data_IF_539844332578
#
_entry.id   IF_539844332578
#
_cell.length_a   1.000
_cell.length_b   1.000
_cell.length_c   1.000
_cell.angle_alpha   90.00
_cell.angle_beta   90.00
_cell.angle_gamma   90.00
#
_symmetry.space_group_name_H-M   'P 1'
#
loop_
_entity.id
_entity.type
_entity.pdbx_description
1 polymer ?
#
# COMPACT_ATOMS: atom_id res chain seq x y z
N UNK A 1 -18.91 -11.69 -70.26
CA UNK A 1 -18.17 -11.60 -69.05
C UNK A 1 -18.14 -10.74 -68.08
N UNK A 2 -19.08 -10.78 -66.92
CA UNK A 2 -19.29 -9.82 -65.85
C UNK A 2 -17.94 -9.81 -64.79
N UNK A 3 -17.14 -8.85 -64.41
CA UNK A 3 -16.55 -8.66 -63.54
C UNK A 3 -17.22 -8.80 -62.45
N UNK A 4 -16.68 -9.54 -61.28
CA UNK A 4 -17.31 -8.98 -59.58
C UNK A 4 -16.31 -8.89 -59.04
N UNK A 5 -16.56 -7.49 -58.50
CA UNK A 5 -15.76 -6.93 -57.43
C UNK A 5 -15.84 -7.21 -56.09
N UNK A 6 -14.83 -8.24 -55.86
CA UNK A 6 -15.09 -8.47 -53.98
C UNK A 6 -14.51 -7.64 -53.04
N UNK A 7 -15.20 -6.71 -52.25
CA UNK A 7 -14.52 -6.09 -51.70
C UNK A 7 -14.35 -6.42 -49.99
N UNK A 8 -12.73 -6.68 -49.76
CA UNK A 8 -12.30 -6.97 -48.49
C UNK A 8 -12.86 -6.06 -47.40
N UNK A 9 -13.86 -6.36 -46.66
CA UNK A 9 -13.57 -5.69 -45.42
C UNK A 9 -12.82 -6.07 -44.48
N UNK A 10 -11.99 -5.24 -44.34
CA UNK A 10 -10.53 -5.58 -42.86
C UNK A 10 -11.67 -5.53 -41.61
N UNK A 11 -11.83 -6.19 -40.63
CA UNK A 11 -12.52 -6.10 -39.39
C UNK A 11 -11.23 -6.03 -38.56
N UNK A 12 -10.79 -4.76 -38.18
CA UNK A 12 -9.97 -4.21 -36.87
C UNK A 12 -10.74 -4.83 -35.93
N UNK A 13 -10.02 -5.37 -35.20
CA UNK A 13 -10.31 -6.03 -33.80
C UNK A 13 -9.57 -4.97 -32.87
N UNK A 14 -10.30 -3.96 -32.65
CA UNK A 14 -10.31 -3.07 -31.64
C UNK A 14 -10.34 -3.98 -29.86
N UNK A 15 -8.77 -4.38 -29.77
CA UNK A 15 -8.90 -4.70 -28.27
C UNK A 15 -8.88 -3.62 -27.47
N UNK A 16 -10.20 -3.84 -27.27
CA UNK A 16 -10.56 -2.63 -25.50
C UNK A 16 -9.59 -2.96 -24.44
N UNK A 17 -9.11 -2.17 -24.28
CA UNK A 17 -7.91 -1.43 -23.49
C UNK A 17 -8.84 -1.52 -22.33
N UNK A 18 -8.57 -3.17 -21.44
CA UNK A 18 -9.46 -3.19 -19.98
C UNK A 18 -8.55 -2.38 -19.67
N UNK A 19 -9.09 -0.62 -19.02
CA UNK A 19 -8.38 -0.20 -17.78
C UNK A 19 -7.98 -1.04 -16.54
N UNK A 20 -6.88 -1.31 -16.78
CA UNK A 20 -6.20 -1.67 -15.40
C UNK A 20 -6.84 -1.37 -14.27
N UNK A 21 -7.26 -2.24 -13.52
CA UNK A 21 -8.04 -2.05 -11.56
C UNK A 21 -6.89 -2.30 -10.73
N UNK A 22 -6.95 -1.55 -9.80
CA UNK A 22 -5.97 -1.73 -8.21
C UNK A 22 -7.16 -2.34 -7.22
N UNK A 23 -6.85 -3.76 -7.35
CA UNK A 23 -8.49 -4.14 -6.12
C UNK A 23 -7.24 -4.07 -4.50
N UNK A 24 -6.19 -3.50 -4.36
CA UNK A 24 -5.56 -3.82 -3.27
C UNK A 24 -4.37 -3.05 -2.93
N UNK A 25 -4.02 -3.22 -2.04
CA UNK A 25 -2.66 -2.26 -1.59
C UNK A 25 -1.85 -2.73 -2.77
N UNK A 26 -0.79 -1.71 -3.00
CA UNK A 26 -0.03 -1.90 -4.07
C UNK A 26 -0.51 -2.68 -5.52
N UNK A 27 -1.83 -1.95 -5.76
CA UNK A 27 -2.33 -2.71 -6.65
C UNK A 27 -2.21 -4.33 -7.14
N UNK A 28 -2.66 -4.29 -8.20
CA UNK A 28 -2.79 -6.07 -9.04
C UNK A 28 -1.93 -7.35 -8.51
N UNK A 29 -0.71 -6.39 -8.41
CA UNK A 29 0.97 -7.49 -7.80
C UNK A 29 1.30 -7.39 -6.47
N UNK A 30 0.40 -6.20 -6.00
CA UNK A 30 1.13 -5.71 -4.41
C UNK A 30 2.32 -5.12 -4.75
N UNK A 31 2.68 -4.90 -5.86
CA UNK A 31 4.27 -4.22 -6.11
C UNK A 31 4.42 -2.45 -6.26
N UNK A 32 3.38 -1.47 -5.94
CA UNK A 32 3.24 -0.47 -6.03
C UNK A 32 3.12 0.22 -7.75
N UNK A 33 3.37 -0.59 -8.82
CA UNK A 33 3.44 -0.23 -10.18
C UNK A 33 2.09 -0.54 -10.81
N UNK A 34 2.27 0.74 -11.15
CA UNK A 34 0.84 1.12 -12.44
C UNK A 34 1.29 0.64 -13.82
N UNK A 35 0.42 -0.25 -14.71
CA UNK A 35 0.89 -0.57 -15.69
C UNK A 35 -0.14 -0.46 -17.10
N UNK A 36 -1.31 0.47 -16.75
CA UNK A 36 -1.71 1.09 -17.29
C UNK A 36 -1.43 2.16 -18.53
N UNK A 37 -1.79 2.29 -19.84
CA UNK A 37 -1.15 2.85 -20.98
C UNK A 37 -1.96 3.98 -21.09
N UNK A 38 -1.17 4.80 -22.36
CA UNK A 38 -1.94 5.94 -22.59
C UNK A 38 -1.77 6.86 -21.50
N UNK A 39 -1.23 7.30 -20.94
CA UNK A 39 -1.24 8.14 -19.60
C UNK A 39 -0.01 9.55 -19.57
N UNK A 40 -0.95 10.69 -19.24
CA UNK A 40 0.35 11.63 -19.03
C UNK A 40 1.51 11.65 -19.30
N UNK A 41 2.06 12.15 -20.16
CA UNK A 41 3.68 12.63 -19.65
C UNK A 41 4.44 13.82 -18.78
N UNK A 42 3.28 14.56 -19.06
CA UNK A 42 3.34 15.58 -18.15
C UNK A 42 1.99 16.49 -18.48
N UNK A 43 1.69 16.81 -16.90
CA UNK A 43 0.53 17.84 -16.70
C UNK A 43 0.54 19.60 -17.12
N UNK A 44 -0.78 19.93 -17.63
CA UNK A 44 -1.28 20.94 -17.86
C UNK A 44 -0.32 22.33 -16.92
N UNK A 45 0.21 23.23 -17.81
CA UNK A 45 0.76 24.54 -17.44
C UNK A 45 0.20 25.09 -16.71
N UNK A 46 -1.74 24.93 -16.75
CA UNK A 46 -2.39 25.92 -15.94
C UNK A 46 -2.51 25.80 -14.69
N UNK A 47 -1.73 24.54 -14.18
CA UNK A 47 -1.60 24.53 -12.81
C UNK A 47 -2.87 22.98 -12.35
N UNK A 48 -3.90 23.26 -12.93
CA UNK A 48 -5.19 22.31 -12.48
C UNK A 48 -5.21 20.81 -13.22
N UNK A 49 -5.19 20.02 -12.43
CA UNK A 49 -5.49 18.23 -12.98
C UNK A 49 -6.57 18.39 -13.50
N UNK A 50 -7.12 17.36 -14.37
CA UNK A 50 -8.47 17.40 -14.68
C UNK A 50 -9.78 16.51 -13.92
N UNK A 51 -9.72 17.22 -12.82
CA UNK A 51 -10.50 16.39 -11.72
C UNK A 51 -11.89 16.36 -12.26
N UNK A 52 -12.25 15.01 -12.49
CA UNK A 52 -13.61 14.55 -12.75
C UNK A 52 -14.57 14.09 -11.87
N UNK A 53 -14.48 13.86 -10.69
CA UNK A 53 -15.27 14.56 -9.54
C UNK A 53 -14.82 14.36 -8.14
N UNK A 54 -15.69 15.17 -7.03
CA UNK A 54 -15.25 14.99 -5.82
C UNK A 54 -16.27 14.21 -4.82
N UNK A 55 -15.81 13.57 -3.72
CA UNK A 55 -16.84 12.92 -2.93
C UNK A 55 -16.68 13.25 -1.19
N UNK A 56 -17.32 13.78 -0.63
CA UNK A 56 -16.99 13.96 0.88
C UNK A 56 -16.82 12.83 1.81
N UNK A 57 -15.73 12.43 2.53
CA UNK A 57 -14.99 11.71 3.15
C UNK A 57 -15.26 12.24 4.68
N UNK A 58 -15.04 11.26 5.18
CA UNK A 58 -14.48 11.30 6.96
C UNK A 58 -13.20 11.60 7.05
N UNK A 59 -12.73 11.30 8.35
CA UNK A 59 -11.02 11.26 9.04
C UNK A 59 -10.48 9.58 8.32
N UNK A 60 -9.41 9.94 7.83
CA UNK A 60 -9.02 8.30 7.53
C UNK A 60 -7.46 8.58 6.76
N UNK A 61 -6.90 7.17 6.83
CA UNK A 61 -5.87 7.06 6.04
C UNK A 61 -5.61 6.10 4.82
N UNK A 62 -7.14 4.77 4.95
CA UNK A 62 -6.65 3.71 3.68
C UNK A 62 -6.50 4.39 2.41
N UNK A 63 -6.14 3.73 1.71
CA UNK A 63 -5.74 4.02 0.06
C UNK A 63 -7.40 3.57 -0.15
N UNK A 64 -7.83 4.21 -1.29
CA UNK A 64 -9.02 3.61 -2.59
C UNK A 64 -8.37 1.90 -3.01
N UNK A 65 -9.43 1.01 -3.39
CA UNK A 65 -9.47 -0.35 -3.99
C UNK A 65 -10.35 0.32 -5.08
N UNK A 66 -10.17 -0.24 -6.63
CA UNK A 66 -10.88 0.13 -7.81
C UNK A 66 -11.06 -1.17 -8.71
N UNK A 67 -11.95 -1.82 -8.76
CA UNK A 67 -12.51 -2.81 -9.95
C UNK A 67 -13.85 -2.62 -10.58
N UNK A 68 -13.43 -2.71 -11.72
CA UNK A 68 -14.01 -2.46 -13.07
C UNK A 68 -15.92 -1.58 -12.73
N UNK A 69 -14.71 -0.38 -12.67
CA UNK A 69 -16.18 0.34 -12.27
C UNK A 69 -15.99 0.88 -10.74
N UNK A 70 -15.36 0.44 -10.00
CA UNK A 70 -16.54 0.75 -8.66
C UNK A 70 -15.06 1.08 -7.73
N UNK A 71 -15.20 2.01 -6.63
CA UNK A 71 -14.41 2.42 -5.87
C UNK A 71 -14.93 2.06 -4.23
N UNK A 72 -14.20 1.13 -3.69
CA UNK A 72 -14.26 0.61 -2.05
C UNK A 72 -13.51 1.46 -1.60
N UNK A 73 -13.33 2.01 -0.71
CA UNK A 73 -12.95 3.03 0.48
C UNK A 73 -13.76 2.83 2.00
N UNK A 74 -12.78 3.06 2.79
CA UNK A 74 -13.88 3.41 4.64
C UNK A 74 -13.21 4.69 4.96
N UNK A 75 -13.86 5.23 5.61
CA UNK A 75 -13.45 6.37 6.49
C UNK A 75 -13.94 6.48 8.16
N UNK A 76 -13.40 7.73 8.75
CA UNK A 76 -14.39 7.12 9.93
C UNK A 76 -15.15 8.73 10.19
N UNK A 77 -16.11 8.82 10.64
CA UNK A 77 -17.30 9.84 11.29
C UNK A 77 -17.18 10.19 12.56
N UNK A 78 -16.07 10.78 12.89
CA UNK A 78 -15.41 11.09 14.23
C UNK A 78 -16.94 11.94 14.94
N UNK A 79 -17.60 12.65 14.92
CA UNK A 79 -18.73 13.01 15.93
C UNK A 79 -20.06 12.01 15.87
N UNK A 80 -20.14 10.71 14.83
CA UNK A 80 -20.82 9.67 15.00
C UNK A 80 -20.17 8.91 15.90
N UNK A 81 -18.91 8.72 16.13
CA UNK A 81 -18.18 7.64 16.45
C UNK A 81 -18.11 6.40 15.48
N UNK A 82 -18.63 6.16 14.04
CA UNK A 82 -18.40 5.37 13.46
C UNK A 82 -17.27 5.47 12.11
N UNK A 83 -17.38 4.12 12.08
CA UNK A 83 -16.29 3.60 11.04
C UNK A 83 -17.33 3.52 9.66
N UNK A 84 -17.01 4.03 8.17
CA UNK A 84 -17.75 3.41 7.20
C UNK A 84 -16.95 2.73 6.40
N UNK A 85 -17.98 2.13 5.61
CA UNK A 85 -17.36 1.21 4.28
C UNK A 85 -17.70 2.24 2.68
N UNK A 86 -17.70 2.11 2.00
CA UNK A 86 -18.44 3.29 1.00
C UNK A 86 -18.00 2.22 0.30
N UNK A 87 -19.02 1.93 -1.21
CA UNK A 87 -18.91 2.12 -2.16
C UNK A 87 -19.47 2.58 -3.28
N UNK A 88 -18.48 2.93 -4.50
CA UNK A 88 -19.31 4.11 -5.21
C UNK A 88 -18.75 3.96 -6.53
N UNK A 89 -19.51 4.65 -7.68
CA UNK A 89 -19.55 4.68 -8.96
C UNK A 89 -18.24 5.35 -9.27
N UNK A 90 -16.97 4.69 -9.96
CA UNK A 90 -15.72 5.54 -10.33
C UNK A 90 -16.04 6.23 -11.37
N UNK A 91 -17.10 6.62 -12.37
CA UNK A 91 -17.04 7.36 -12.97
C UNK A 91 -17.61 8.77 -12.64
N UNK A 92 -18.70 8.72 -11.80
CA UNK A 92 -19.54 9.55 -11.35
C UNK A 92 -19.50 10.21 -9.79
N UNK A 93 -19.14 9.30 -9.46
CA UNK A 93 -18.25 8.99 -7.59
C UNK A 93 -20.31 9.10 -6.77
N UNK A 94 -20.63 8.44 -7.24
CA UNK A 94 -22.09 8.61 -6.45
C UNK A 94 -22.25 6.88 -5.48
N UNK A 95 -22.36 7.12 -4.48
CA UNK A 95 -22.63 6.30 -3.42
C UNK A 95 -23.47 5.04 -4.09
N UNK A 96 -23.05 3.84 -4.25
CA UNK A 96 -23.74 2.80 -4.41
C UNK A 96 -24.39 1.79 -3.31
N UNK A 97 -23.52 2.17 -2.34
CA UNK A 97 -24.01 1.09 -1.08
C UNK A 97 -23.23 1.64 -0.42
N UNK A 98 -23.33 1.72 0.87
CA UNK A 98 -22.67 1.66 1.81
C UNK A 98 -22.81 0.92 3.23
N UNK A 99 -22.36 0.52 4.28
CA UNK A 99 -22.20 -0.12 5.69
C UNK A 99 -21.60 0.80 6.28
N UNK A 100 -22.16 1.13 7.73
CA UNK A 100 -21.79 2.25 8.98
C UNK A 100 -21.90 1.20 9.92
N UNK A 101 -20.97 1.53 10.66
CA UNK A 101 -21.01 0.48 12.31
C UNK A 101 -20.15 1.58 13.34
N UNK A 102 -21.09 1.28 14.63
CA UNK A 102 -20.41 2.31 15.45
C UNK A 102 -18.78 1.67 16.16
N UNK A 103 -18.02 2.59 16.64
CA UNK A 103 -16.67 2.15 16.67
C UNK A 103 -15.95 3.03 17.36
N UNK A 104 -15.38 3.02 18.40
CA UNK A 104 -14.93 3.46 19.66
C UNK A 104 -13.35 3.63 19.42
N UNK A 105 -12.59 4.67 18.88
CA UNK A 105 -11.44 4.93 18.80
C UNK A 105 -10.56 4.75 20.55
N UNK A 106 -9.74 4.11 20.90
CA UNK A 106 -8.63 3.86 21.98
C UNK A 106 -7.22 3.66 21.79
N UNK A 107 -7.06 4.44 19.92
CA UNK A 107 -5.90 4.50 19.79
C UNK A 107 -5.13 5.37 19.21
N UNK A 108 -4.02 5.79 19.48
CA UNK A 108 -3.28 6.80 19.07
C UNK A 108 -3.65 7.37 17.79
N UNK A 109 -3.31 8.53 17.55
CA UNK A 109 -3.52 9.41 16.02
C UNK A 109 -5.13 8.80 15.55
N UNK A 110 -5.89 9.26 16.58
CA UNK A 110 -7.66 8.47 16.41
C UNK A 110 -8.29 9.07 15.42
N UNK A 111 -7.86 9.10 13.85
CA UNK A 111 -8.20 9.28 12.54
C UNK A 111 -8.13 7.62 12.11
N UNK A 112 -8.68 7.24 11.14
CA UNK A 112 -8.82 6.01 10.22
C UNK A 112 -9.67 5.72 9.70
N UNK A 113 -10.30 4.68 9.59
CA UNK A 113 -9.51 3.12 9.03
C UNK A 113 -8.11 3.63 8.26
N UNK A 114 -6.94 2.66 8.36
CA UNK A 114 -6.30 2.59 7.73
C UNK A 114 -5.81 1.33 6.78
N UNK A 115 -6.15 0.68 6.94
CA UNK A 115 -6.11 -0.96 5.80
C UNK A 115 -7.16 -0.23 4.73
N UNK A 116 -6.24 -0.74 3.45
CA UNK A 116 -6.85 -0.70 2.12
C UNK A 116 -7.80 -1.60 1.91
N UNK A 117 -9.15 -1.56 1.70
CA UNK A 117 -9.74 -2.75 1.12
C UNK A 117 -9.05 -3.63 -0.02
N UNK A 118 -9.38 -4.52 -0.10
CA UNK A 118 -8.87 -5.68 -0.95
C UNK A 118 -10.37 -6.40 -1.94
N UNK A 119 -10.39 -6.27 -3.16
CA UNK A 119 -11.44 -6.61 -3.79
C UNK A 119 -11.14 -8.01 -4.88
N UNK A 120 -12.11 -9.16 -4.08
CA UNK A 120 -11.18 -10.53 -5.42
C UNK A 120 -12.56 -11.24 -5.36
N UNK A 121 -12.85 -11.86 -6.58
CA UNK A 121 -13.97 -12.23 -7.21
C UNK A 121 -15.03 -11.72 -6.29
N UNK A 122 -15.79 -10.98 -6.59
CA UNK A 122 -16.98 -10.35 -6.55
C UNK A 122 -17.40 -10.22 -4.55
N UNK A 123 -15.64 -10.27 -4.14
CA UNK A 123 -15.96 -9.89 -2.55
C UNK A 123 -15.16 -8.70 -2.21
N UNK A 124 -15.03 -7.93 -1.06
CA UNK A 124 -15.23 -7.02 -0.17
C UNK A 124 -14.67 -7.24 1.18
N UNK A 125 -13.10 -7.08 1.13
CA UNK A 125 -12.32 -7.33 2.22
C UNK A 125 -11.99 -6.22 3.31
N UNK A 126 -12.48 -5.58 4.58
CA UNK A 126 -11.93 -4.24 4.95
C UNK A 126 -11.80 -4.76 6.64
N UNK A 127 -10.71 -4.05 6.81
CA UNK A 127 -10.50 -3.82 8.37
C UNK A 127 -10.61 -2.58 9.39
N UNK A 128 -11.45 -2.53 9.87
CA UNK A 128 -11.87 -1.46 10.94
C UNK A 128 -10.31 -0.82 11.69
N UNK A 129 -10.03 -0.01 12.17
CA UNK A 129 -8.94 0.72 12.87
C UNK A 129 -8.77 -0.24 14.15
N UNK A 130 -10.01 -0.56 14.70
CA UNK A 130 -10.36 -1.42 16.11
C UNK A 130 -10.12 -2.96 15.57
N UNK A 131 -10.25 -3.18 14.83
CA UNK A 131 -9.92 -5.11 14.41
C UNK A 131 -11.14 -5.30 14.00
N UNK A 132 -12.13 -4.74 13.39
CA UNK A 132 -13.25 -5.17 12.99
C UNK A 132 -13.23 -5.73 11.26
N UNK A 133 -13.14 -6.90 11.23
CA UNK A 133 -12.79 -6.93 9.65
C UNK A 133 -14.29 -7.53 9.05
N UNK A 134 -14.71 -6.92 7.72
CA UNK A 134 -15.51 -7.75 6.81
C UNK A 134 -15.44 -7.59 5.50
N UNK A 135 -16.86 -9.31 5.54
CA UNK A 135 -16.90 -9.75 3.53
C UNK A 135 -18.05 -9.02 3.72
N UNK A 136 -18.05 -8.48 2.07
CA UNK A 136 -18.98 -7.73 1.73
C UNK A 136 -19.71 -8.81 0.24
N UNK A 137 -19.87 -8.50 -0.07
CA UNK A 137 -20.70 -8.62 -1.96
C UNK A 137 -20.40 -7.51 -2.42
N UNK A 138 -19.37 -7.40 -3.12
CA UNK A 138 -18.77 -6.40 -3.94
C UNK A 138 -20.21 -5.33 -4.61
N UNK A 139 -20.88 -5.67 -4.96
CA UNK A 139 -22.19 -5.22 -5.93
C UNK A 139 -23.28 -4.66 -5.16
N UNK A 140 -23.81 -5.18 -4.09
CA UNK A 140 -24.90 -4.72 -3.29
C UNK A 140 -24.56 -4.46 -1.67
N UNK A 141 -23.05 -4.54 -1.07
CA UNK A 141 -22.67 -4.68 0.10
C UNK A 141 -22.95 -5.54 1.38
N UNK A 142 -23.82 -6.21 0.87
CA UNK A 142 -24.42 -7.54 1.65
C UNK A 142 -23.30 -8.35 2.64
N UNK A 143 -22.98 -8.16 3.90
CA UNK A 143 -22.42 -8.47 5.46
C UNK A 143 -22.04 -10.55 4.51
N UNK A 144 -21.10 -10.81 3.75
CA UNK A 144 -21.12 -12.82 4.31
C UNK A 144 -20.35 -13.04 5.39
N UNK A 145 -19.58 -12.76 5.57
CA UNK A 145 -19.03 -12.80 7.51
C UNK A 145 -18.61 -11.83 7.51
N UNK A 146 -18.49 -11.52 9.12
CA UNK A 146 -17.48 -10.67 10.21
C UNK A 146 -16.66 -11.34 10.72
N UNK A 147 -15.71 -10.77 11.31
CA UNK A 147 -15.10 -11.11 12.66
C UNK A 147 -14.83 -9.86 13.65
N UNK A 148 -14.44 -10.30 14.55
CA UNK A 148 -13.45 -9.06 15.42
C UNK A 148 -12.45 -9.27 16.16
N UNK A 149 -11.20 -9.15 16.24
CA UNK A 149 -10.35 -9.07 16.36
C UNK A 149 -9.69 -9.23 17.70
N UNK A 150 -10.71 -8.26 18.47
CA UNK A 150 -10.18 -8.35 20.06
C UNK A 150 -11.01 -9.00 20.57
N UNK A 151 -12.04 -9.41 20.29
CA UNK A 151 -13.46 -10.35 20.63
C UNK A 151 -13.45 -11.71 20.45
N UNK A 152 -12.84 -11.85 19.24
CA UNK A 152 -12.58 -13.44 18.56
C UNK A 152 -11.24 -14.12 18.75
N UNK A 153 -10.14 -12.89 19.42
CA UNK A 153 -8.75 -13.61 19.21
C UNK A 153 -7.47 -12.83 20.15
N UNK A 154 -8.16 -12.35 21.28
CA UNK A 154 -8.22 -11.57 22.30
C UNK A 154 -6.68 -10.42 21.95
N UNK A 155 -6.83 -9.95 20.84
CA UNK A 155 -6.24 -9.08 20.04
C UNK A 155 -5.79 -8.06 21.12
N UNK A 156 -4.25 -7.43 21.29
CA UNK A 156 -4.10 -6.26 22.17
C UNK A 156 -3.72 -5.21 20.75
N UNK A 157 -4.63 -4.47 20.60
CA UNK A 157 -4.31 -2.93 19.60
C UNK A 157 -3.23 -2.82 19.77
N UNK A 158 -2.69 -2.69 18.30
CA UNK A 158 -0.90 -1.52 18.33
C UNK A 158 -1.85 -0.39 18.41
N UNK A 159 -0.68 0.49 18.26
CA UNK A 159 -0.71 1.96 19.22
C UNK A 159 -1.58 2.74 17.96
N UNK A 160 -1.51 1.89 17.06
CA UNK A 160 -1.56 3.36 15.70
C UNK A 160 -3.46 2.37 14.47
N UNK A 161 -3.79 1.51 15.58
CA UNK A 161 -4.67 0.79 15.49
C UNK A 161 -4.30 -0.95 14.42
N UNK A 162 -5.23 -1.19 13.68
CA UNK A 162 -4.92 -2.14 12.46
C UNK A 162 -4.46 -1.81 11.50
N UNK A 163 -3.50 -2.11 10.63
CA UNK A 163 -2.74 -1.19 9.47
C UNK A 163 -2.78 -2.24 8.21
N UNK A 164 -2.17 -3.23 8.43
CA UNK A 164 -1.80 -4.10 7.65
C UNK A 164 -2.98 -4.77 6.28
N UNK A 165 -3.00 -4.39 5.27
CA UNK A 165 -3.96 -4.90 4.40
C UNK A 165 -3.62 -6.25 4.17
N UNK A 166 -4.89 -6.89 4.47
CA UNK A 166 -4.78 -8.31 4.08
C UNK A 166 -4.28 -8.47 2.58
N UNK A 167 -4.33 -10.04 2.44
CA UNK A 167 -3.69 -10.71 1.36
C UNK A 167 -4.57 -11.97 1.11
N UNK A 168 -4.97 -11.90 -0.31
CA UNK A 168 -5.22 -13.18 -1.14
C UNK A 168 -4.30 -13.99 -1.63
N UNK A 169 -4.93 -15.22 -1.34
CA UNK A 169 -4.07 -16.51 -2.10
C UNK A 169 -4.98 -17.68 -2.74
N UNK A 170 -5.48 -17.53 -3.58
CA UNK A 170 -6.53 -18.80 -3.84
C UNK A 170 -7.33 -18.48 -3.07
N UNK A 171 -7.66 -19.59 -2.16
CA UNK A 171 -9.11 -19.25 -1.47
C UNK A 171 -8.75 -19.20 0.26
N UNK A 172 -7.61 -18.35 0.36
CA UNK A 172 -7.17 -17.96 1.28
C UNK A 172 -7.09 -16.36 1.17
N UNK A 173 -7.72 -15.71 2.69
CA UNK A 173 -7.47 -14.48 3.07
C UNK A 173 -6.48 -14.61 3.91
N UNK A 174 -5.38 -13.82 4.31
CA UNK A 174 -4.29 -13.88 5.15
C UNK A 174 -4.24 -12.55 5.96
N UNK A 175 -4.25 -12.25 7.41
CA UNK A 175 -3.90 -11.12 7.63
C UNK A 175 -3.14 -11.11 8.88
N UNK A 176 -2.73 -10.19 9.22
CA UNK A 176 -2.32 -9.27 11.13
C UNK A 176 -3.46 -9.83 11.54
N UNK A 177 -3.63 -9.99 12.69
CA UNK A 177 -4.62 -10.26 13.63
C UNK A 177 -3.78 -9.58 14.87
N UNK A 178 -3.01 -10.31 15.54
CA UNK A 178 -2.42 -9.76 16.73
C UNK A 178 -3.26 -10.54 17.83
N UNK A 179 -3.61 -11.76 17.85
CA UNK A 179 -4.02 -12.08 19.14
C UNK A 179 -3.24 -13.65 19.70
N UNK A 180 -3.76 -13.99 20.69
CA UNK A 180 -3.07 -15.00 21.35
C UNK A 180 -2.48 -15.98 20.58
N UNK A 181 -2.21 -17.30 20.94
CA UNK A 181 -2.14 -18.49 21.04
C UNK A 181 -2.06 -18.80 19.07
N UNK A 182 -0.29 -18.25 18.79
CA UNK A 182 0.04 -18.13 17.75
C UNK A 182 -0.88 -17.34 16.67
N UNK A 183 -1.92 -16.32 16.71
CA UNK A 183 -2.74 -15.69 16.07
C UNK A 183 -2.21 -14.36 15.63
N UNK A 184 -0.50 -14.29 15.46
CA UNK A 184 -0.13 -13.05 15.06
C UNK A 184 -0.89 -12.92 13.70
N UNK A 185 -0.78 -14.00 13.03
CA UNK A 185 -1.21 -14.33 11.09
C UNK A 185 -1.90 -15.14 11.42
N UNK A 186 -3.31 -14.82 10.70
CA UNK A 186 -4.29 -15.93 10.17
C UNK A 186 -4.75 -15.98 9.29
N UNK A 187 -5.04 -17.12 8.52
CA UNK A 187 -5.38 -17.28 7.34
C UNK A 187 -7.01 -17.63 7.68
N UNK A 188 -7.96 -16.97 6.57
CA UNK A 188 -8.88 -17.62 6.83
C UNK A 188 -9.49 -18.21 5.42
N UNK A 189 -10.50 -19.01 5.28
CA UNK A 189 -11.42 -19.39 4.04
C UNK A 189 -12.35 -17.92 3.52
N UNK A 190 -11.75 -17.38 2.54
CA UNK A 190 -12.17 -16.22 1.85
C UNK A 190 -13.64 -16.14 1.75
N UNK A 191 -14.41 -17.08 1.29
CA UNK A 191 -15.80 -16.76 1.50
C UNK A 191 -16.80 -16.91 2.51
N UNK A 192 -16.19 -17.79 3.50
CA UNK A 192 -16.77 -18.34 4.81
C UNK A 192 -16.23 -18.10 6.27
N UNK A 193 -14.45 -16.97 6.10
CA UNK A 193 -14.29 -16.34 7.25
C UNK A 193 -13.88 -17.76 8.26
N UNK A 194 -14.20 -18.47 7.57
CA UNK A 194 -13.32 -19.85 8.65
C UNK A 194 -11.91 -19.75 8.85
N UNK A 195 -11.51 -20.28 9.78
CA UNK A 195 -9.95 -20.03 10.23
C UNK A 195 -9.72 -21.32 9.72
N UNK A 196 -8.16 -21.15 8.90
CA UNK A 196 -7.87 -22.08 7.79
C UNK A 196 -6.62 -22.59 8.76
N UNK A 197 -6.05 -21.91 8.65
CA UNK A 197 -4.46 -21.57 9.97
C UNK A 197 -3.95 -20.45 10.42
N UNK A 198 -3.68 -20.59 11.92
CA UNK A 198 -2.90 -19.44 12.06
C UNK A 198 -1.54 -19.92 12.86
N UNK A 199 -0.48 -18.89 12.28
CA UNK A 199 0.90 -19.30 13.07
C UNK A 199 1.39 -18.02 13.66
N UNK A 200 2.94 -17.82 14.27
CA UNK A 200 3.80 -16.55 15.07
C UNK A 200 2.72 -16.11 15.83
N UNK A 201 3.99 -15.34 16.79
CA UNK A 201 3.58 -15.12 18.08
C UNK A 201 4.50 -13.75 17.99
N UNK A 202 3.63 -12.41 18.84
CA UNK A 202 4.82 -11.12 19.21
C UNK A 202 4.10 -10.68 20.16
N UNK A 203 4.68 -9.60 21.01
CA UNK A 203 3.77 -8.83 21.60
C UNK A 203 3.13 -7.48 21.09
N UNK A 204 3.30 -7.31 20.04
CA UNK A 204 3.08 -6.08 19.06
C UNK A 204 2.77 -6.69 17.35
N UNK A 205 2.00 -5.95 17.01
CA UNK A 205 0.97 -6.74 15.66
C UNK A 205 2.34 -6.05 14.48
N UNK A 206 2.46 -5.46 14.51
CA UNK A 206 3.38 -4.26 13.51
C UNK A 206 2.18 -4.11 12.50
N UNK A 207 2.81 -3.34 11.33
CA UNK A 207 2.16 -2.92 10.62
C UNK A 207 1.60 -3.01 9.04
N UNK A 208 3.02 -3.49 8.97
CA UNK A 208 3.28 -4.06 7.33
C UNK A 208 2.44 -5.32 6.37
N UNK A 209 1.81 -4.39 5.12
CA UNK A 209 1.32 -5.65 4.95
C UNK A 209 1.76 -7.24 4.47
N UNK A 210 1.43 -8.33 4.54
CA UNK A 210 2.32 -9.37 3.90
C UNK A 210 2.24 -9.35 2.70
N UNK A 211 2.81 -10.54 2.11
CA UNK A 211 3.71 -10.58 0.92
C UNK A 211 4.26 -11.86 0.50
N UNK A 212 3.56 -12.31 -0.34
CA UNK A 212 4.18 -13.63 -1.06
C UNK A 212 5.33 -13.85 -1.82
N UNK A 213 6.18 -14.02 -1.81
CA UNK A 213 7.55 -14.20 -2.70
C UNK A 213 7.92 -15.79 -2.78
N UNK A 214 8.37 -15.76 -4.15
CA UNK A 214 9.38 -17.13 -4.20
C UNK A 214 10.81 -16.80 -4.21
N UNK A 215 11.21 -18.13 -3.43
CA UNK A 215 12.76 -18.24 -2.96
C UNK A 215 13.35 -19.53 -3.05
N UNK A 216 14.24 -19.79 -3.73
CA UNK A 216 14.35 -21.13 -3.85
C UNK A 216 13.53 -22.41 -4.29
N UNK A 217 12.49 -22.05 -5.08
CA UNK A 217 11.22 -22.92 -5.41
C UNK A 217 10.06 -22.98 -4.69
N UNK A 218 10.04 -22.00 -3.68
CA UNK A 218 9.27 -22.40 -2.23
C UNK A 218 8.60 -21.02 -2.73
N UNK A 219 6.88 -21.04 -2.42
CA UNK A 219 5.90 -19.87 -2.21
C UNK A 219 6.49 -19.74 -0.92
N UNK A 220 6.66 -18.05 -0.40
CA UNK A 220 6.80 -17.71 0.81
C UNK A 220 6.24 -16.24 1.69
N UNK A 221 5.60 -16.42 2.40
CA UNK A 221 4.71 -15.38 2.91
C UNK A 221 5.56 -14.91 3.95
N UNK A 222 6.33 -13.75 3.55
CA UNK A 222 6.80 -12.82 4.67
C UNK A 222 6.23 -12.16 5.06
N UNK A 223 6.62 -12.39 6.79
CA UNK A 223 5.74 -11.46 7.45
C UNK A 223 6.74 -10.56 8.86
N UNK A 224 6.62 -9.43 8.27
CA UNK A 224 7.19 -8.35 9.00
C UNK A 224 6.59 -7.73 10.25
N UNK A 225 7.26 -8.43 11.66
CA UNK A 225 6.69 -8.29 12.43
C UNK A 225 7.59 -7.64 14.09
N UNK A 226 7.34 -7.07 14.96
CA UNK A 226 8.35 -6.44 15.62
C UNK A 226 9.27 -6.83 16.08
N UNK A 227 9.28 -8.29 16.52
CA UNK A 227 10.50 -8.65 17.04
C UNK A 227 11.67 -9.40 15.81
N UNK A 228 10.92 -9.94 14.83
CA UNK A 228 11.46 -10.68 13.27
C UNK A 228 10.86 -10.30 11.92
N UNK A 229 11.87 -11.28 11.16
CA UNK A 229 11.26 -10.91 9.76
C UNK A 229 11.10 -12.47 9.85
N UNK A 230 9.53 -12.68 9.40
CA UNK A 230 9.34 -14.45 9.16
C UNK A 230 9.16 -14.79 7.88
N UNK A 231 9.37 -16.38 7.36
CA UNK A 231 9.14 -16.66 6.43
C UNK A 231 8.03 -17.81 6.71
N UNK A 232 6.74 -17.78 6.05
CA UNK A 232 6.33 -19.30 6.57
C UNK A 232 5.79 -19.42 5.42
N UNK A 233 4.92 -20.61 5.03
CA UNK A 233 3.93 -21.62 4.59
C UNK A 233 3.11 -20.63 4.15
N UNK A 234 2.61 -19.98 2.94
CA UNK A 234 1.20 -19.71 3.25
C UNK A 234 0.33 -20.81 3.09
N UNK A 235 0.32 -22.21 2.22
CA UNK A 235 -0.19 -23.27 2.96
C UNK A 235 -0.91 -23.42 3.92
N UNK A 236 0.14 -23.34 4.85
CA UNK A 236 -0.27 -24.08 6.49
C UNK A 236 0.03 -22.87 7.34
N UNK A 237 0.95 -22.10 6.89
CA UNK A 237 1.28 -21.33 8.28
C UNK A 237 2.76 -21.85 8.74
N UNK A 238 3.21 -22.54 8.50
CA UNK A 238 4.37 -23.43 8.96
C UNK A 238 5.72 -22.41 8.60
N UNK A 239 6.67 -22.54 9.55
CA UNK A 239 7.83 -21.61 9.48
C UNK A 239 8.81 -22.11 8.65
N UNK A 240 9.66 -21.35 7.68
CA UNK A 240 10.56 -21.95 6.90
C UNK A 240 11.64 -21.29 7.73
N UNK A 241 11.58 -20.19 7.70
CA UNK A 241 13.04 -19.14 8.71
C UNK A 241 12.44 -17.87 9.26
N UNK A 242 12.97 -17.58 10.26
CA UNK A 242 12.89 -16.34 11.00
C UNK A 242 14.58 -15.64 11.65
N UNK A 243 14.23 -14.31 10.95
CA UNK A 243 15.53 -13.51 11.40
C UNK A 243 15.24 -12.52 12.25
N UNK A 244 15.74 -12.54 13.68
CA UNK A 244 15.42 -10.91 14.19
C UNK A 244 15.62 -10.01 14.35
N UNK A 245 14.82 -9.08 14.19
CA UNK A 245 14.95 -7.67 14.16
C UNK A 245 14.06 -7.32 15.07
N UNK A 246 14.22 -6.61 16.15
CA UNK A 246 13.39 -6.10 16.78
C UNK A 246 13.54 -4.02 16.32
N UNK A 247 12.11 -4.01 16.03
CA UNK A 247 12.42 -2.54 16.01
C UNK A 247 11.23 -1.94 17.34
N UNK A 248 11.72 -0.40 17.05
CA UNK A 248 11.10 0.58 18.11
C UNK A 248 9.88 0.65 17.89
N UNK A 249 8.81 0.85 19.01
CA UNK A 249 7.70 1.28 19.00
C UNK A 249 6.38 0.12 17.76
N UNK A 250 6.92 -0.54 17.42
CA UNK A 250 6.28 -1.95 16.46
C UNK A 250 6.42 -1.81 15.16
N UNK A 251 7.35 -0.73 14.54
CA UNK A 251 7.43 0.31 13.59
C UNK A 251 7.93 -0.43 12.45
N UNK A 252 7.18 -2.02 11.70
CA UNK A 252 7.67 -2.45 10.89
C UNK A 252 6.75 -2.09 9.94
N UNK A 253 6.33 -1.27 8.89
CA UNK A 253 5.58 -0.58 8.42
C UNK A 253 5.36 -1.00 7.18
N UNK A 254 6.89 -0.52 5.77
CA UNK A 254 6.85 -0.69 4.35
C UNK A 254 6.59 -2.36 4.41
N UNK A 255 6.23 -2.49 3.32
CA UNK A 255 5.82 -3.71 1.91
C UNK A 255 7.21 -4.20 2.03
N UNK A 256 8.26 -5.44 2.62
CA UNK A 256 9.01 -5.71 2.36
C UNK A 256 9.58 -5.98 0.92
N UNK A 257 10.54 -5.79 0.41
CA UNK A 257 10.96 -5.89 -1.07
C UNK A 257 12.30 -7.12 -1.71
N UNK A 258 11.37 -7.39 -2.82
CA UNK A 258 12.76 -8.68 -3.36
C UNK A 258 13.31 -8.01 -4.50
N UNK A 259 14.85 -8.89 -4.59
CA UNK A 259 15.71 -8.60 -5.23
C UNK A 259 16.55 -9.99 -5.54
N UNK A 260 15.92 -10.30 -7.15
CA UNK A 260 16.78 -11.71 -6.99
C UNK A 260 16.61 -12.63 -5.55
N UNK A 261 17.47 -13.17 -4.80
CA UNK A 261 17.55 -13.73 -3.92
C UNK A 261 17.23 -13.32 -2.26
N UNK A 262 17.69 -12.08 -2.25
CA UNK A 262 17.35 -11.04 -1.26
C UNK A 262 16.05 -10.27 -1.23
N UNK A 263 16.23 -9.85 0.02
CA UNK A 263 14.60 -9.06 0.57
C UNK A 263 15.06 -8.56 1.48
N UNK A 264 14.97 -6.61 0.83
CA UNK A 264 14.68 -5.59 1.78
C UNK A 264 14.01 -5.12 2.64
N UNK A 265 14.22 -4.36 3.55
CA UNK A 265 13.38 -3.69 4.64
C UNK A 265 13.85 -2.93 4.81
N UNK A 266 13.28 -1.46 5.39
CA UNK A 266 14.00 -0.27 6.06
C UNK A 266 12.73 0.04 7.46
N UNK A 267 13.19 0.44 8.33
CA UNK A 267 12.54 0.74 9.44
C UNK A 267 13.32 2.54 9.96
N UNK A 268 11.91 2.89 10.54
CA UNK A 268 12.46 4.62 11.13
C UNK A 268 13.31 5.01 11.69
N UNK A 269 13.65 3.90 13.06
CA UNK A 269 14.62 4.08 13.65
C UNK A 269 15.83 3.22 12.94
N UNK A 270 15.87 1.96 12.97
CA UNK A 270 16.67 1.00 12.63
C UNK A 270 17.47 0.76 11.48
N UNK A 271 16.65 1.47 10.57
CA UNK A 271 17.41 2.03 9.03
C UNK A 271 17.44 0.97 8.58
N UNK A 272 17.88 1.02 6.97
CA UNK A 272 18.21 -0.16 6.32
C UNK A 272 18.60 -1.48 6.44
N UNK A 273 18.11 -2.59 5.66
CA UNK A 273 18.51 -4.10 6.17
C UNK A 273 18.31 -4.90 4.30
N UNK A 274 19.26 -5.98 4.31
CA UNK A 274 19.26 -6.18 3.26
C UNK A 274 19.50 -8.27 3.82
N UNK A 275 18.80 -8.84 3.48
CA UNK A 275 18.63 -10.15 3.78
C UNK A 275 18.84 -10.66 2.37
N UNK A 276 20.00 -11.91 2.79
CA UNK A 276 19.89 -12.96 1.79
C UNK A 276 18.95 -14.77 1.97
N UNK A 277 18.79 -14.86 0.91
CA UNK A 277 17.58 -16.38 1.34
C UNK A 277 18.11 -17.38 0.72
N UNK A 278 18.79 -18.30 1.60
CA UNK A 278 19.28 -19.43 1.18
C UNK A 278 18.70 -20.27 -0.06
N UNK A 279 19.52 -20.58 -0.69
CA UNK A 279 19.35 -21.34 -1.87
C UNK A 279 17.94 -22.02 -1.97
N UNK A 280 18.15 -23.18 -0.93
CA UNK A 280 16.95 -23.79 -1.04
C UNK A 280 15.22 -23.24 -0.02
N UNK A 281 15.80 -21.75 0.19
CA UNK A 281 14.55 -21.39 0.72
C UNK A 281 14.32 -21.49 2.08
N UNK A 282 15.17 -21.69 3.10
CA UNK A 282 15.00 -22.67 4.26
C UNK A 282 15.92 -21.93 5.30
N UNK A 283 16.56 -20.75 4.99
CA UNK A 283 17.25 -20.72 5.75
C UNK A 283 17.34 -18.80 5.31
N UNK A 284 17.97 -17.73 6.41
CA UNK A 284 18.09 -16.23 5.65
C UNK A 284 19.55 -15.50 6.43
N UNK A 285 19.49 -15.03 6.23
CA UNK A 285 21.23 -14.12 6.79
C UNK A 285 21.06 -12.77 6.54
N UNK A 286 21.43 -11.87 7.08
CA UNK A 286 21.53 -10.15 7.05
C UNK A 286 23.07 -10.49 6.55
N UNK A 287 22.52 -9.72 5.43
CA UNK A 287 24.02 -9.60 4.11
C UNK A 287 24.71 -8.28 4.50
N UNK A 288 23.83 -7.40 4.53
CA UNK A 288 24.38 -6.07 4.86
C UNK A 288 23.06 -5.17 6.15
N UNK A 289 23.40 -3.95 6.57
CA UNK A 289 22.63 -3.28 7.86
C UNK A 289 22.91 -1.86 7.36
N UNK A 290 22.41 -0.62 7.46
CA UNK A 290 22.60 0.30 8.17
C UNK A 290 23.40 0.56 9.16
N UNK A 291 24.55 1.99 9.64
CA UNK A 291 25.26 1.81 11.03
C UNK A 291 24.53 2.93 11.89
N UNK A 292 23.51 3.42 11.61
CA UNK A 292 22.94 4.38 12.52
C UNK A 292 21.45 3.26 12.99
N UNK A 293 21.15 3.62 14.06
CA UNK A 293 19.68 3.10 14.78
C UNK A 293 18.73 4.54 15.01
N UNK A 294 19.39 6.17 14.50
CA UNK A 294 18.66 7.40 14.83
C UNK A 294 18.32 7.81 13.49
N UNK A 295 16.83 8.15 13.53
CA UNK A 295 16.31 9.09 12.69
C UNK A 295 16.21 10.06 12.42
N UNK A 296 17.31 10.89 13.06
CA UNK A 296 17.49 12.33 13.25
C UNK A 296 18.49 12.62 11.67
N UNK A 297 18.30 13.64 11.43
CA UNK A 297 18.34 13.56 9.80
C UNK A 297 19.87 14.10 9.84
N UNK A 298 20.84 14.60 10.96
CA UNK A 298 22.19 14.33 10.97
C UNK A 298 23.04 13.12 11.12
N UNK A 299 22.23 12.00 11.43
CA UNK A 299 22.28 10.78 12.12
C UNK A 299 22.37 9.74 10.98
N UNK A 300 21.14 9.80 9.82
CA UNK A 300 20.47 8.49 9.23
C UNK A 300 21.94 8.52 8.50
N UNK A 301 22.25 7.46 7.71
CA UNK A 301 22.97 7.12 7.11
C UNK A 301 22.97 6.31 6.08
N UNK A 302 21.37 5.47 5.73
CA UNK A 302 20.97 4.79 4.75
C UNK A 302 19.48 5.24 4.75
N UNK A 303 18.43 4.41 4.53
CA UNK A 303 17.05 5.02 4.71
C UNK A 303 16.44 4.62 5.26
N UNK A 304 16.33 5.65 6.56
CA UNK A 304 15.07 5.58 7.60
C UNK A 304 13.60 5.92 7.24
N UNK A 305 12.81 5.27 6.20
CA UNK A 305 11.10 5.77 5.96
C UNK A 305 10.65 5.66 7.29
N UNK A 306 9.76 6.59 7.01
CA UNK A 306 8.14 6.21 8.44
C UNK A 306 7.29 5.71 7.63
N UNK A 307 6.73 5.82 6.64
CA UNK A 307 5.39 5.39 6.28
C UNK A 307 5.65 4.54 4.73
N UNK A 308 6.32 5.59 3.87
CA UNK A 308 6.39 5.24 2.61
C UNK A 308 7.28 3.61 2.73
N UNK A 309 6.75 2.49 1.79
CA UNK A 309 7.50 1.73 1.04
C UNK A 309 8.53 2.34 -0.15
N UNK A 310 10.06 2.37 -0.24
CA UNK A 310 10.95 2.17 -0.94
C UNK A 310 11.11 1.29 -2.06
N UNK A 311 11.32 1.26 -3.34
CA UNK A 311 11.46 0.86 -4.13
C UNK A 311 12.39 0.38 -4.59
N UNK A 312 12.65 -0.91 -5.36
CA UNK A 312 14.12 -1.74 -5.87
C UNK A 312 13.85 -1.49 -7.53
N UNK A 313 14.76 -0.78 -7.94
CA UNK A 313 14.60 -0.77 -9.77
C UNK A 313 15.94 -0.21 -9.85
N UNK A 314 16.27 -2.18 -10.46
CA UNK A 314 17.88 -2.06 -11.22
C UNK A 314 18.96 -2.37 -10.28
N UNK A 315 19.64 -1.56 -9.95
CA UNK A 315 20.79 -2.01 -8.92
C UNK A 315 20.42 -0.67 -7.70
N UNK A 316 19.57 -0.45 -7.95
CA UNK A 316 19.36 1.45 -6.53
C UNK A 316 17.89 0.78 -5.76
N UNK A 317 18.00 1.83 -5.17
CA UNK A 317 16.78 1.37 -3.76
C UNK A 317 16.70 2.93 -3.90
N UNK A 318 15.11 3.12 -3.96
CA UNK A 318 14.74 4.72 -4.05
C UNK A 318 13.73 4.84 -3.00
N UNK A 319 14.02 6.06 -1.84
CA UNK A 319 12.89 5.92 -1.01
C UNK A 319 13.26 7.47 0.04
N UNK A 320 12.04 8.01 0.33
CA UNK A 320 11.73 8.82 1.27
C UNK A 320 12.32 8.40 3.07
N UNK A 321 13.23 9.21 3.56
CA UNK A 321 13.68 9.17 4.64
C UNK A 321 12.90 10.26 5.52
N UNK A 322 13.36 9.26 6.95
CA UNK A 322 12.87 10.37 7.94
C UNK A 322 12.87 12.37 7.68
N UNK A 323 13.42 12.60 7.06
CA UNK A 323 13.47 14.25 7.11
C UNK A 323 12.43 14.75 5.88
N UNK A 324 12.54 13.89 4.65
CA UNK A 324 11.41 14.51 3.41
C UNK A 324 12.67 14.07 2.53
N UNK A 325 13.90 13.63 2.70
CA UNK A 325 15.16 13.33 1.61
C UNK A 325 14.56 12.04 0.83
N UNK A 326 14.36 12.19 -0.03
CA UNK A 326 14.23 11.55 -1.25
C UNK A 326 15.57 10.59 -1.30
N UNK A 327 16.27 9.42 -1.26
CA UNK A 327 17.52 9.23 -1.33
C UNK A 327 17.31 7.86 -2.76
N UNK A 328 18.40 7.75 -3.03
CA UNK A 328 19.20 6.78 -4.04
C UNK A 328 20.39 6.14 -3.32
N UNK A 329 19.99 4.76 -2.83
CA UNK A 329 21.14 3.80 -2.38
C UNK A 329 21.25 2.63 -3.24
N UNK A 330 22.65 2.41 -3.22
CA UNK A 330 22.97 1.24 -3.70
C UNK A 330 22.87 -0.29 -3.08
N UNK A 331 22.07 -0.91 -4.03
CA UNK A 331 21.34 -2.56 -3.58
C UNK A 331 22.38 -3.14 -2.55
N UNK A 332 23.45 -3.00 -3.01
CA UNK A 332 24.21 -4.24 -2.86
C UNK A 332 25.31 -3.93 -1.37
N UNK A 333 25.40 -2.88 -1.06
CA UNK A 333 26.14 -1.99 -0.31
C UNK A 333 25.00 -1.23 1.08
N UNK A 334 24.08 -0.90 0.41
CA UNK A 334 22.97 0.34 1.23
C UNK A 334 23.35 1.29 1.20
N UNK A 335 24.60 1.73 0.82
CA UNK A 335 25.76 3.05 0.38
C UNK A 335 24.51 4.16 -0.06
N UNK A 336 24.58 5.54 0.42
CA UNK A 336 23.86 6.64 -0.04
C UNK A 336 24.82 6.91 -1.70
N UNK A 337 23.66 6.84 -2.52
CA UNK A 337 24.51 7.46 -3.97
C UNK A 337 24.17 8.93 -3.87
N UNK A 338 22.42 9.75 -3.77
CA UNK A 338 22.37 10.73 -4.15
C UNK A 338 21.26 10.71 -2.99
N UNK A 339 21.09 12.11 -2.58
CA UNK A 339 19.64 12.93 -2.20
C UNK A 339 19.28 13.65 -2.30
N UNK A 340 18.50 14.14 -2.36
CA UNK A 340 17.56 15.68 -2.48
C UNK A 340 15.97 15.73 -1.52
N UNK A 341 15.58 17.05 -1.83
CA UNK A 341 14.74 17.37 -0.83
C UNK A 341 13.48 18.09 -1.93
N UNK A 342 13.45 18.16 -2.81
CA UNK A 342 12.81 18.38 -4.24
C UNK A 342 11.54 18.13 -4.36
N UNK A 343 11.40 16.40 -4.04
CA UNK A 343 10.16 16.25 -4.16
C UNK A 343 9.25 16.15 -2.89
N UNK A 344 9.93 16.47 -1.52
CA UNK A 344 8.77 16.46 -0.26
C UNK A 344 9.23 17.66 -0.10
N UNK A 345 10.74 18.45 0.69
CA UNK A 345 11.05 19.24 1.11
C UNK A 345 11.58 18.93 2.25
N UNK A 346 11.86 19.65 3.20
CA UNK A 346 12.32 19.47 4.70
C UNK A 346 11.56 19.43 6.21
N UNK A 347 11.55 18.40 6.53
CA UNK A 347 10.42 18.46 7.33
C UNK A 347 10.60 16.61 8.62
N UNK A 348 10.13 16.49 9.45
CA UNK A 348 10.31 15.71 9.98
C UNK A 348 8.91 14.47 9.93
N UNK A 349 8.89 13.71 9.52
CA UNK A 349 8.09 12.63 9.07
C UNK A 349 7.63 12.83 7.65
N UNK A 350 8.64 13.36 7.15
CA UNK A 350 8.09 13.72 5.56
C UNK A 350 7.93 12.80 4.98
N UNK A 351 6.98 12.24 4.08
CA UNK A 351 6.64 11.39 3.09
C UNK A 351 6.17 11.24 2.00
N UNK A 352 6.29 10.84 0.83
CA UNK A 352 5.94 10.59 -0.39
C UNK A 352 5.70 8.78 -0.54
N UNK A 353 4.75 8.52 -1.50
CA UNK A 353 4.21 7.37 -2.03
C UNK A 353 4.86 7.50 -3.76
N UNK A 354 5.88 6.91 -4.35
CA UNK A 354 6.65 6.36 -5.23
C UNK A 354 5.59 5.36 -6.06
N UNK A 355 5.42 5.82 -7.37
CA UNK A 355 4.63 4.90 -8.26
C UNK A 355 5.51 4.62 -9.18
N UNK A 356 6.33 3.48 -9.84
CA UNK A 356 6.26 3.35 -11.37
C UNK A 356 5.60 3.05 -12.06
N UNK A 357 5.53 3.44 -13.16
CA UNK A 357 4.77 3.81 -14.59
C UNK A 357 5.97 3.69 -15.52
N UNK A 358 5.51 2.91 -16.41
CA UNK A 358 6.54 2.72 -18.00
C UNK A 358 8.15 3.02 -17.19
N UNK A 359 8.29 4.06 -17.92
CA UNK A 359 9.92 5.15 -18.27
C UNK A 359 10.04 6.23 -16.85
N UNK A 360 8.99 6.24 -16.27
CA UNK A 360 8.37 7.17 -14.94
C UNK A 360 7.83 6.61 -14.10
N UNK A 361 7.96 8.05 -13.22
CA UNK A 361 7.60 7.68 -11.68
C UNK A 361 6.59 9.18 -11.59
N UNK A 362 5.22 8.47 -10.53
CA UNK A 362 4.24 9.21 -10.02
C UNK A 362 4.58 9.24 -8.56
N UNK A 363 4.73 10.33 -8.02
CA UNK A 363 5.38 10.55 -6.43
C UNK A 363 3.89 11.74 -6.13
N UNK A 364 3.13 10.55 -4.97
CA UNK A 364 2.24 11.50 -4.69
C UNK A 364 2.87 12.27 -2.89
N UNK A 365 2.90 13.34 -2.51
CA UNK A 365 3.78 13.70 -1.16
C UNK A 365 2.65 13.98 -0.51
N UNK A 366 2.99 14.28 0.93
CA UNK A 366 1.95 14.23 2.05
C UNK A 366 1.77 16.47 2.05
N UNK A 367 2.22 16.24 1.38
CA UNK A 367 1.57 18.01 0.90
C UNK A 367 0.84 18.22 -0.14
N UNK A 368 -0.21 17.14 -0.36
CA UNK A 368 -0.90 16.45 -1.73
C UNK A 368 -0.82 17.18 -2.97
N UNK A 369 0.35 17.22 -3.23
CA UNK A 369 0.89 17.13 -4.62
C UNK A 369 0.92 15.92 -5.35
N UNK A 370 1.28 15.89 -6.74
CA UNK A 370 1.02 14.50 -7.49
C UNK A 370 2.31 15.06 -8.41
N UNK A 371 3.62 14.69 -8.53
CA UNK A 371 4.36 14.60 -9.38
C UNK A 371 4.80 13.66 -10.16
N UNK A 372 5.46 14.34 -12.01
CA UNK A 372 5.62 13.20 -12.92
C UNK A 372 7.47 13.14 -12.25
N UNK A 373 8.01 12.29 -12.35
CA UNK A 373 9.38 12.22 -12.32
C UNK A 373 10.46 11.26 -13.02
N UNK A 374 11.43 11.30 -13.08
CA UNK A 374 12.59 10.55 -13.57
C UNK A 374 13.82 9.95 -12.08
N UNK A 375 13.15 8.46 -12.19
CA UNK A 375 14.61 8.38 -10.60
C UNK A 375 15.71 7.41 -11.22
N UNK A 376 17.09 7.93 -10.80
CA UNK A 376 18.10 7.10 -12.09
C UNK A 376 19.16 7.42 -10.57
N UNK A 377 20.18 6.45 -10.62
CA UNK A 377 21.61 6.69 -10.08
C UNK A 377 22.67 8.10 -10.06
N UNK A 378 21.84 8.89 -11.69
CA UNK A 378 22.19 10.16 -11.68
C UNK A 378 21.59 10.93 -10.76
N UNK A 379 20.28 11.08 -10.50
CA UNK A 379 19.41 12.02 -9.53
C UNK A 379 18.26 11.58 -9.87
N UNK A 380 17.20 12.58 -9.07
CA UNK A 380 16.16 13.05 -9.31
C UNK A 380 16.08 13.91 -10.80
N UNK A 381 15.32 13.96 -11.29
CA UNK A 381 14.67 14.78 -12.26
C UNK A 381 12.97 15.02 -12.41
N UNK A 382 12.57 16.20 -11.81
CA UNK A 382 11.22 16.94 -12.06
C UNK A 382 10.88 17.08 -13.27
N UNK A 383 9.46 16.21 -13.64
CA UNK A 383 9.03 16.69 -15.37
C UNK A 383 7.90 17.67 -14.94
N UNK A 384 7.19 17.19 -14.25
CA UNK A 384 5.86 18.18 -13.66
C UNK A 384 5.61 17.61 -12.27
N UNK A 385 4.48 18.75 -11.90
CA UNK A 385 4.20 18.74 -10.57
C UNK A 385 2.23 19.37 -10.54
N UNK A 386 1.72 19.02 -9.97
CA UNK A 386 0.59 20.10 -9.89
C UNK A 386 -0.04 19.34 -8.43
N UNK A 387 -1.15 20.55 -7.97
CA UNK A 387 -1.88 20.07 -6.50
C UNK A 387 -3.24 18.38 -6.82
N UNK A 388 -2.99 17.72 -6.12
CA UNK A 388 -4.06 16.56 -6.00
C UNK A 388 -4.99 16.74 -5.23
N UNK A 389 -4.87 16.85 -4.28
CA UNK A 389 -5.72 16.86 -2.96
C UNK A 389 -4.93 18.21 -1.57
N UNK A 390 -5.46 19.01 -1.29
CA UNK A 390 -5.25 19.27 0.06
C UNK A 390 -4.89 18.55 1.45
N UNK A 391 -3.89 19.15 1.96
CA UNK A 391 -3.86 18.52 3.06
C UNK A 391 -4.21 19.26 4.34
N UNK A 392 -5.18 18.16 5.00
CA UNK A 392 -5.97 18.33 6.03
C UNK A 392 -5.41 17.43 7.65
N UNK A 393 -4.73 16.37 7.25
CA UNK A 393 -4.67 16.18 8.59
C UNK A 393 -3.01 17.00 8.96
N UNK A 394 -3.72 17.49 10.90
CA UNK A 394 -2.57 18.32 11.61
C UNK A 394 -1.44 17.27 12.18
N UNK A 395 -0.11 17.51 11.86
CA UNK A 395 0.61 16.37 12.06
C UNK A 395 1.52 17.58 12.92
N UNK A 396 2.11 17.51 13.83
CA UNK A 396 2.82 19.20 14.92
C UNK A 396 2.15 20.14 14.44
N UNK A 397 2.98 21.37 13.70
CA UNK A 397 2.88 22.44 13.02
C UNK A 397 2.56 22.17 11.40
N UNK A 398 2.08 20.92 10.92
CA UNK A 398 1.96 21.17 9.29
C UNK A 398 0.74 20.23 9.03
N UNK A 399 0.34 20.74 7.73
CA UNK A 399 -0.99 19.43 7.31
C UNK A 399 -0.22 18.39 6.35
N UNK A 400 -1.01 17.61 6.54
CA UNK A 400 -0.82 16.34 5.86
C UNK A 400 -1.95 15.23 4.98
N UNK A 401 -1.20 14.57 4.25
CA UNK A 401 -1.87 13.44 4.05
C UNK A 401 -1.06 11.79 3.77
N UNK A 402 -1.46 11.13 4.81
CA UNK A 402 -0.97 9.94 4.33
C UNK A 402 -1.75 8.56 4.25
N UNK A 403 -2.30 8.86 2.88
CA UNK A 403 -3.47 7.88 2.11
C UNK A 403 -2.14 7.81 1.06
N UNK A 404 -2.39 6.06 0.96
CA UNK A 404 -1.83 5.76 -0.78
C UNK A 404 -2.67 6.26 -1.86
N UNK A 405 -2.24 6.50 -3.17
CA UNK A 405 -3.11 6.75 -3.79
C UNK A 405 -3.65 5.50 -4.92
N UNK A 406 -4.58 5.39 -5.34
CA UNK A 406 -5.18 3.95 -6.23
C UNK A 406 -4.75 4.43 -7.56
N UNK A 407 -4.12 3.67 -8.67
CA UNK A 407 -4.27 3.77 -10.05
C UNK A 407 -5.30 3.57 -10.71
N UNK A 408 -6.35 3.81 -11.56
CA UNK A 408 -6.76 3.04 -12.35
C UNK A 408 -7.76 3.35 -13.53
N UNK A 409 -8.35 3.22 -14.55
CA UNK A 409 -8.91 3.53 -15.22
C UNK A 409 -8.43 5.22 -15.54
N UNK A 410 -6.83 4.96 -16.30
CA UNK A 410 -6.27 6.36 -16.70
C UNK A 410 -6.57 7.12 -15.67
N UNK A 411 -6.47 7.27 -14.14
CA UNK A 411 -7.00 8.04 -13.30
C UNK A 411 -5.80 7.97 -11.94
N UNK A 412 -5.79 8.91 -11.72
CA UNK A 412 -5.57 8.52 -10.04
C UNK A 412 -6.69 8.75 -9.28
N UNK A 413 -6.64 7.98 -8.12
CA UNK A 413 -7.63 8.52 -6.60
C UNK A 413 -7.28 8.23 -5.86
N UNK A 414 -7.82 9.67 -5.23
CA UNK A 414 -6.92 10.27 -3.86
C UNK A 414 -7.86 10.72 -3.03
N UNK A 415 -7.43 10.49 -1.67
CA UNK A 415 -8.22 10.99 -0.43
C UNK A 415 -7.08 11.97 0.41
N UNK A 416 -8.20 13.04 1.09
CA UNK A 416 -7.74 13.72 2.62
C UNK A 416 -8.87 13.34 3.46
N UNK A 417 -8.63 13.98 4.66
CA UNK A 417 -9.56 13.55 5.68
C UNK A 417 -11.43 14.45 5.10
N UNK A 418 -11.63 15.03 4.06
CA UNK A 418 -12.69 15.56 3.63
C UNK A 418 -13.02 14.92 2.36
N UNK A 419 -12.07 13.86 2.00
CA UNK A 419 -12.92 14.29 0.61
C UNK A 419 -11.97 12.69 -0.01
N UNK A 420 -12.58 12.02 -0.85
CA UNK A 420 -11.65 11.36 -2.15
C UNK A 420 -12.16 12.34 -3.51
N UNK A 421 -11.41 11.83 -4.38
CA UNK A 421 -11.47 12.93 -5.81
C UNK A 421 -10.58 11.63 -6.67
N UNK A 422 -11.41 11.81 -8.27
CA UNK A 422 -10.81 11.17 -9.40
C UNK A 422 -10.27 12.42 -10.45
N UNK A 423 -9.04 12.13 -10.78
CA UNK A 423 -8.20 13.01 -11.54
C UNK A 423 -7.83 12.14 -12.68
N UNK A 424 -8.60 12.55 -14.03
CA UNK A 424 -7.87 11.65 -15.26
C UNK A 424 -6.59 12.37 -15.27
N UNK A 425 -5.84 11.23 -15.96
CA UNK A 425 -4.45 11.25 -16.49
C UNK A 425 -4.50 10.54 -17.79
N UNK A 426 -5.59 10.71 -18.33
CA UNK A 426 -5.12 9.79 -19.88
C UNK A 426 -4.32 11.05 -21.04
N UNK A 427 -3.65 10.27 -21.61
CA UNK A 427 -3.12 11.29 -22.73
C UNK A 427 -3.87 11.71 -23.52
N UNK A 428 -4.16 13.32 -23.80
CA UNK A 428 -4.79 13.59 -24.80
C UNK A 428 -4.27 14.26 -26.27
#
# INVERSE_FOLDING_TARGET
MRFATVALFVLTIQTLSQADDWPQWGGPQRDLVWRETGIVKKFSTDGLLPRVWSVELGEGYSGAAVVKGLVYITDRQRSRGTERVLCLDANTGEEKWKHEYSCRYTVSYPAGPRSTPVVDNGLVYTIGAMGDMYCFDALNGDIKWQKNFPRDYGTELAIWGQVASPLVDGEQLITLVGGKNNSLVVSFNKQTGEELWRSLEDKQIGYAPPVIFEFGGLRQLIVWHPTAISSISPKNGSVNWQVPYRVRAGLSIMTPQKIGDRLFVASFYNGPRMLEIGKNGKSAKIVWRGQSDSELDSQTDGLHPIIATPLIRGQHIYGICSYGHLRCLDVTTGKRVWSTLEATGRGRWWNAFIVPHEDRYFIHNEQGDLIIANLSPKGYEEISRAKLVKPTRKVQRRMTIWSHPAFAMKSVFARNDEEIVRVDLSER
#
